data_IF_485457753257
#
_entry.id   IF_485457753257
#
_cell.length_a   1.000
_cell.length_b   1.000
_cell.length_c   1.000
_cell.angle_alpha   90.00
_cell.angle_beta   90.00
_cell.angle_gamma   90.00
#
_symmetry.space_group_name_H-M   'P 1'
#
loop_
_entity.id
_entity.type
_entity.pdbx_description
1 polymer ?
#
# COMPACT_ATOMS: atom_id res chain seq x y z
N UNK A 1 -57.90 -29.38 19.08
CA UNK A 1 -56.79 -30.26 19.17
C UNK A 1 -55.73 -29.73 17.60
N UNK A 2 -54.55 -29.34 19.10
CA UNK A 2 -53.50 -28.86 17.95
C UNK A 2 -52.71 -29.77 16.89
N UNK A 3 -52.53 -28.59 15.61
CA UNK A 3 -50.70 -28.73 15.53
C UNK A 3 -50.47 -27.92 14.65
N UNK A 4 -50.06 -26.91 14.66
CA UNK A 4 -49.02 -26.23 14.01
C UNK A 4 -49.53 -25.25 12.54
N UNK A 5 -49.38 -24.30 12.01
CA UNK A 5 -48.94 -23.03 12.37
C UNK A 5 -47.30 -23.22 12.32
N UNK A 6 -46.92 -23.43 11.21
CA UNK A 6 -45.66 -22.96 11.01
C UNK A 6 -45.22 -23.41 9.61
N UNK A 7 -45.22 -22.21 8.86
CA UNK A 7 -44.45 -22.71 7.70
C UNK A 7 -43.90 -20.99 7.09
N UNK A 8 -43.85 -20.07 8.44
CA UNK A 8 -43.35 -19.14 8.21
C UNK A 8 -41.84 -19.26 7.60
N UNK A 9 -40.94 -18.77 7.13
CA UNK A 9 -39.87 -18.63 6.99
C UNK A 9 -38.76 -19.23 6.28
N UNK A 10 -38.39 -20.24 5.06
CA UNK A 10 -37.05 -20.11 4.75
C UNK A 10 -36.76 -19.15 3.73
N UNK A 11 -36.55 -18.29 4.19
CA UNK A 11 -35.61 -17.11 3.37
C UNK A 11 -34.00 -18.28 3.94
N UNK A 12 -33.46 -18.96 3.02
CA UNK A 12 -31.98 -19.18 3.23
C UNK A 12 -31.26 -18.48 1.53
N UNK A 13 -30.78 -17.24 2.17
CA UNK A 13 -30.17 -16.03 1.27
C UNK A 13 -28.94 -16.63 1.61
N UNK A 14 -28.54 -17.76 1.37
CA UNK A 14 -26.79 -17.90 0.63
C UNK A 14 -26.63 -16.97 0.46
N UNK A 15 -25.97 -15.99 1.28
CA UNK A 15 -25.25 -14.61 0.85
C UNK A 15 -23.64 -15.42 0.80
N UNK A 16 -23.61 -15.79 -0.32
CA UNK A 16 -21.67 -16.29 -0.85
C UNK A 16 -20.97 -15.20 -0.18
N UNK A 17 -20.47 -14.84 1.13
CA UNK A 17 -19.71 -13.92 0.98
C UNK A 17 -18.44 -13.37 0.20
N UNK A 18 -18.63 -13.09 -0.40
CA UNK A 18 -17.25 -13.08 -1.41
C UNK A 18 -16.49 -12.18 -0.83
N UNK A 19 -15.24 -12.81 -0.33
CA UNK A 19 -14.36 -12.21 0.35
C UNK A 19 -13.65 -11.49 -0.55
N UNK A 20 -13.97 -10.04 -0.97
CA UNK A 20 -13.20 -9.20 -1.99
C UNK A 20 -11.96 -8.91 -1.67
N UNK A 21 -11.07 -9.73 -1.54
CA UNK A 21 -9.68 -9.15 -1.70
C UNK A 21 -8.76 -8.20 -2.19
N UNK A 22 -9.71 -7.50 -2.84
CA UNK A 22 -9.48 -6.27 -4.06
C UNK A 22 -9.82 -5.12 -4.04
N UNK A 23 -9.17 -4.26 -4.26
CA UNK A 23 -9.57 -2.93 -4.23
C UNK A 23 -8.71 -1.70 -5.27
N UNK A 24 -9.38 -0.58 -5.25
CA UNK A 24 -8.74 0.55 -5.55
C UNK A 24 -9.46 1.66 -4.60
N UNK A 25 -8.19 2.60 -4.07
CA UNK A 25 -8.60 4.12 -3.63
C UNK A 25 -7.77 5.00 -4.27
N UNK A 26 -8.37 6.09 -4.18
CA UNK A 26 -7.83 7.54 -4.44
C UNK A 26 -7.82 8.58 -3.51
N UNK A 27 -6.80 9.17 -3.56
CA UNK A 27 -6.71 10.33 -2.61
C UNK A 27 -6.32 11.44 -3.17
N UNK A 28 -7.81 12.45 -3.85
CA UNK A 28 -7.67 13.62 -4.39
C UNK A 28 -6.58 14.76 -4.00
N UNK A 29 -6.00 14.61 -2.54
CA UNK A 29 -5.13 15.66 -2.64
C UNK A 29 -3.86 15.73 -2.57
N UNK A 30 -3.40 14.53 -2.90
CA UNK A 30 -2.14 14.29 -3.37
C UNK A 30 -2.30 13.52 -4.58
N UNK A 31 -2.91 13.30 -5.17
CA UNK A 31 -3.19 12.56 -6.12
C UNK A 31 -2.76 10.96 -6.14
N UNK A 32 -2.66 10.54 -4.97
CA UNK A 32 -2.37 9.33 -4.17
C UNK A 32 -3.57 8.22 -4.84
N UNK A 33 -3.07 7.08 -5.77
CA UNK A 33 -3.76 6.36 -6.49
C UNK A 33 -2.95 4.91 -5.69
N UNK A 34 -3.74 4.05 -4.91
CA UNK A 34 -3.47 2.31 -4.85
C UNK A 34 -4.88 1.13 -5.23
N UNK A 35 -4.20 0.01 -5.66
CA UNK A 35 -4.68 -0.65 -5.92
C UNK A 35 -4.03 -1.96 -4.87
N UNK A 36 -5.06 -2.68 -4.73
CA UNK A 36 -4.46 -3.92 -3.79
C UNK A 36 -5.34 -5.37 -4.28
N UNK A 37 -4.40 -6.75 -4.77
CA UNK A 37 -5.19 -8.10 -4.57
C UNK A 37 -4.58 -9.03 -3.70
N UNK A 38 -5.41 -9.92 -2.71
CA UNK A 38 -4.99 -10.68 -2.02
C UNK A 38 -4.70 -10.31 -0.73
N UNK A 39 -4.44 -8.94 -0.31
CA UNK A 39 -4.08 -8.46 0.89
C UNK A 39 -5.35 -7.50 1.30
N UNK A 40 -5.88 -7.49 2.46
CA UNK A 40 -6.46 -6.43 3.17
C UNK A 40 -5.57 -5.12 3.35
N UNK A 41 -6.22 -4.19 3.19
CA UNK A 41 -5.48 -2.74 3.90
C UNK A 41 -7.04 -1.67 4.03
N UNK A 42 -6.34 -0.72 5.39
CA UNK A 42 -7.06 0.45 5.88
C UNK A 42 -6.71 1.46 4.73
N UNK A 43 -5.69 2.05 4.39
CA UNK A 43 -5.28 3.21 3.91
C UNK A 43 -3.80 3.25 3.39
N UNK A 44 -3.41 3.83 2.08
CA UNK A 44 -1.64 4.11 1.80
C UNK A 44 -1.69 5.52 2.04
N UNK A 45 -0.72 6.31 2.56
CA UNK A 45 -0.66 7.50 2.74
C UNK A 45 0.58 7.55 1.91
N UNK A 46 0.66 8.66 1.15
CA UNK A 46 1.82 9.77 1.41
C UNK A 46 2.15 10.45 2.84
N UNK A 47 3.24 10.46 3.29
CA UNK A 47 3.89 11.12 4.31
C UNK A 47 4.93 11.81 4.24
N UNK A 48 5.31 12.87 5.55
CA UNK A 48 6.58 13.70 5.15
C UNK A 48 6.78 12.66 6.56
N UNK A 49 8.67 13.48 7.34
CA UNK A 49 9.45 12.60 7.80
C UNK A 49 8.88 12.13 9.44
N UNK A 50 8.34 13.10 9.39
CA UNK A 50 7.01 13.07 11.13
C UNK A 50 6.19 11.64 10.47
N UNK A 51 5.77 11.18 9.85
CA UNK A 51 4.56 9.87 9.22
C UNK A 51 3.48 10.93 9.36
N UNK A 52 3.51 12.14 9.11
CA UNK A 52 1.69 13.06 8.85
C UNK A 52 1.75 12.74 7.87
N UNK A 53 0.56 12.60 7.58
CA UNK A 53 -0.41 12.60 6.10
C UNK A 53 -0.05 13.70 5.02
N UNK A 54 0.60 13.75 4.06
CA UNK A 54 0.64 14.98 3.24
C UNK A 54 -0.99 15.41 3.29
N UNK A 55 -1.28 16.90 2.80
CA UNK A 55 -2.52 17.24 2.16
C UNK A 55 -2.13 18.23 0.62
N UNK A 56 -0.86 18.15 -0.41
CA UNK A 56 -0.59 18.47 -1.43
C UNK A 56 0.15 17.31 -1.66
N UNK A 57 0.28 17.26 -3.00
CA UNK A 57 1.71 16.59 -4.06
C UNK A 57 2.94 17.72 -4.49
N UNK A 58 3.06 18.87 -3.84
CA UNK A 58 4.18 19.61 -3.78
C UNK A 58 4.88 20.00 -2.44
N UNK A 59 6.16 19.10 -3.01
CA UNK A 59 6.85 18.70 -2.09
C UNK A 59 7.77 19.64 -2.38
N UNK A 60 8.47 20.41 -0.59
CA UNK A 60 9.62 21.20 -0.67
C UNK A 60 11.28 20.12 -1.54
N UNK A 61 12.14 20.39 -2.07
CA UNK A 61 13.48 20.09 -2.30
C UNK A 61 14.27 19.93 -1.01
N UNK A 62 14.83 18.50 -0.59
CA UNK A 62 15.54 18.32 0.73
C UNK A 62 14.56 17.70 1.42
N UNK A 63 12.88 17.56 1.04
CA UNK A 63 12.42 16.73 2.05
C UNK A 63 12.39 15.02 1.95
N UNK A 64 12.22 14.86 2.97
CA UNK A 64 11.88 13.41 2.87
C UNK A 64 10.80 13.16 2.90
N UNK A 65 10.08 12.50 2.31
CA UNK A 65 8.70 11.56 2.12
C UNK A 65 8.55 10.26 2.19
N UNK A 66 7.56 9.28 2.42
CA UNK A 66 7.33 8.22 2.07
C UNK A 66 5.96 7.58 1.59
N UNK A 67 5.93 6.32 1.48
CA UNK A 67 4.83 5.52 1.44
C UNK A 67 4.45 4.83 2.81
N UNK A 68 3.25 5.12 3.29
CA UNK A 68 2.68 4.84 4.71
C UNK A 68 1.51 3.99 4.25
N UNK A 69 1.70 1.91 4.35
CA UNK A 69 0.57 1.40 4.21
C UNK A 69 0.25 0.71 5.39
N UNK A 70 -0.82 1.13 5.82
CA UNK A 70 -1.74 0.99 7.19
C UNK A 70 -2.65 -0.04 7.07
N UNK A 71 -2.55 -0.75 8.27
CA UNK A 71 -3.06 -2.22 8.71
C UNK A 71 -3.42 -2.39 7.43
N UNK A 72 -1.82 -3.23 7.05
CA UNK A 72 -1.84 -4.26 5.91
C UNK A 72 -2.09 -5.64 6.57
N UNK A 73 -3.01 -6.65 5.67
CA UNK A 73 -2.76 -8.29 6.56
C UNK A 73 -2.85 -9.20 5.64
N UNK A 74 -3.33 -10.49 5.80
CA UNK A 74 -3.42 -11.39 5.30
C UNK A 74 -2.13 -12.21 4.36
N UNK A 75 -1.47 -11.42 4.86
CA UNK A 75 -0.12 -12.56 4.90
C UNK A 75 0.06 -13.76 5.12
N UNK A 76 0.66 -14.63 3.99
CA UNK A 76 1.22 -15.74 4.40
C UNK A 76 2.18 -16.20 5.13
N UNK A 77 1.87 -16.83 6.60
CA UNK A 77 2.58 -17.27 7.48
C UNK A 77 3.45 -18.32 6.96
N UNK A 78 4.99 -18.00 7.66
CA UNK A 78 5.76 -19.58 7.41
C UNK A 78 6.77 -19.36 8.52
N UNK A 79 6.56 -21.06 10.12
CA UNK A 79 7.19 -20.45 11.12
C UNK A 79 6.51 -19.28 11.80
N UNK A 80 5.11 -19.23 11.76
CA UNK A 80 4.44 -17.96 12.02
C UNK A 80 4.87 -16.22 12.22
N UNK A 81 5.68 -16.25 10.93
CA UNK A 81 6.55 -15.47 10.49
C UNK A 81 5.43 -14.73 9.74
N UNK A 82 5.69 -13.70 9.04
CA UNK A 82 5.25 -12.87 7.88
C UNK A 82 6.61 -12.16 7.17
N UNK A 83 6.83 -12.27 5.38
CA UNK A 83 7.73 -11.80 5.02
C UNK A 83 6.91 -10.93 3.69
N UNK A 84 7.09 -9.53 4.10
CA UNK A 84 6.81 -8.21 3.18
C UNK A 84 7.51 -8.23 2.68
N UNK A 85 7.76 -7.68 0.91
CA UNK A 85 8.44 -7.55 0.53
C UNK A 85 7.94 -5.59 -0.08
N UNK A 86 8.88 -4.50 -0.02
CA UNK A 86 8.52 -3.30 -0.33
C UNK A 86 9.41 -3.08 -1.27
N UNK A 87 9.09 -1.99 -2.53
CA UNK A 87 9.88 -1.34 -3.46
C UNK A 87 9.20 0.26 -3.38
N UNK A 88 10.32 1.06 -3.53
CA UNK A 88 10.24 2.36 -3.88
C UNK A 88 10.65 2.94 -4.74
N UNK A 89 10.01 3.65 -6.26
CA UNK A 89 10.86 4.09 -7.32
C UNK A 89 10.58 5.24 -7.74
N UNK A 90 11.63 5.98 -7.96
CA UNK A 90 10.96 7.72 -8.58
C UNK A 90 11.55 7.03 -9.98
N UNK A 91 10.44 7.84 -10.69
CA UNK A 91 10.64 8.30 -12.76
C UNK A 91 10.43 9.49 -12.84
N UNK A 92 11.22 10.22 -13.72
CA UNK A 92 10.58 11.21 -14.28
C UNK A 92 9.42 11.39 -14.85
N UNK A 93 9.42 12.99 -15.98
CA UNK A 93 8.49 12.82 -16.71
C UNK A 93 7.82 11.94 -18.24
N UNK A 94 9.19 11.64 -18.20
CA UNK A 94 9.39 10.43 -19.42
C UNK A 94 8.75 9.32 -19.34
N UNK A 95 9.17 9.20 -17.87
CA UNK A 95 9.31 7.43 -17.24
C UNK A 95 10.66 6.96 -17.09
N UNK A 96 11.92 7.84 -17.34
CA UNK A 96 13.25 7.35 -16.49
C UNK A 96 13.19 7.53 -15.44
N UNK A 97 13.91 6.29 -15.11
CA UNK A 97 14.41 6.23 -13.00
C UNK A 97 15.50 7.21 -12.98
N UNK A 98 15.21 7.95 -11.59
CA UNK A 98 15.54 8.51 -11.12
C UNK A 98 16.06 8.63 -10.01
N UNK A 99 15.32 7.64 -9.31
CA UNK A 99 16.72 7.08 -7.76
C UNK A 99 16.46 5.33 -7.72
N UNK A 100 17.55 5.02 -8.31
CA UNK A 100 17.92 3.69 -7.65
C UNK A 100 17.83 3.23 -6.02
N UNK A 101 16.98 3.08 -5.59
CA UNK A 101 16.42 2.40 -4.42
C UNK A 101 16.70 0.36 -4.14
N UNK A 102 17.07 0.00 -3.24
CA UNK A 102 16.57 -1.63 -3.08
C UNK A 102 15.41 -1.67 -3.96
N UNK A 103 15.91 -2.84 -4.71
CA UNK A 103 14.56 -3.40 -4.66
C UNK A 103 13.16 -4.94 -3.86
N UNK A 104 14.17 -4.35 -3.03
CA UNK A 104 13.50 -5.19 -1.80
C UNK A 104 13.56 -4.22 -0.30
N UNK A 105 13.29 -3.15 0.34
CA UNK A 105 13.65 -2.79 1.40
C UNK A 105 13.26 -3.53 2.57
N UNK A 106 13.03 -4.67 2.43
CA UNK A 106 12.62 -5.60 3.62
C UNK A 106 13.57 -7.20 3.03
N UNK A 107 14.61 -7.22 2.46
CA UNK A 107 15.44 -8.08 1.83
C UNK A 107 15.99 -9.16 2.78
N UNK A 108 16.99 -8.86 3.37
CA UNK A 108 17.48 -9.11 4.45
C UNK A 108 16.54 -9.22 6.09
N UNK A 109 15.45 -8.88 5.64
CA UNK A 109 14.74 -9.12 7.25
C UNK A 109 14.54 -10.88 7.79
N UNK A 110 14.90 -10.82 8.95
CA UNK A 110 14.28 -12.83 9.61
C UNK A 110 12.48 -12.84 9.36
N UNK A 111 11.86 -12.08 9.19
CA UNK A 111 10.38 -11.92 9.37
C UNK A 111 10.01 -11.12 10.28
N UNK A 112 8.64 -10.58 10.08
CA UNK A 112 8.21 -10.32 11.24
C UNK A 112 6.92 -11.00 11.66
N UNK A 113 6.38 -10.33 13.08
CA UNK A 113 5.21 -10.41 13.25
C UNK A 113 4.20 -10.14 12.82
N UNK A 114 2.68 -10.66 12.69
CA UNK A 114 1.80 -9.72 11.65
C UNK A 114 1.43 -8.39 12.44
N UNK A 115 1.80 -8.35 13.64
CA UNK A 115 1.34 -7.42 14.38
C UNK A 115 2.64 -6.14 13.92
N UNK A 116 3.70 -6.94 14.05
CA UNK A 116 5.08 -5.75 13.33
C UNK A 116 4.60 -5.30 11.67
N UNK A 117 4.40 -6.17 10.99
CA UNK A 117 4.38 -5.99 9.74
C UNK A 117 3.07 -5.46 9.04
N UNK A 118 2.00 -4.69 10.08
CA UNK A 118 0.60 -4.24 10.10
C UNK A 118 0.71 -2.85 9.69
N UNK A 119 1.93 -1.98 9.41
CA UNK A 119 3.03 -0.97 8.99
C UNK A 119 3.63 -0.83 8.64
N UNK A 120 3.93 -0.87 6.77
CA UNK A 120 4.93 -0.45 5.95
C UNK A 120 5.45 0.76 5.47
N UNK A 121 6.70 1.13 5.99
CA UNK A 121 7.12 2.38 5.36
C UNK A 121 8.18 2.00 4.33
N UNK A 122 8.09 2.97 3.09
CA UNK A 122 8.92 3.19 2.17
C UNK A 122 9.08 4.65 1.83
N UNK A 123 10.55 5.13 2.05
CA UNK A 123 10.99 6.72 2.06
C UNK A 123 12.05 6.62 1.05
N UNK A 124 11.24 7.68 0.45
CA UNK A 124 12.98 8.50 -0.05
C UNK A 124 12.74 10.34 0.11
N UNK A 125 14.49 10.36 -0.29
CA UNK A 125 14.50 11.81 -0.07
C UNK A 125 14.34 12.76 -1.32
N UNK A 126 14.20 13.66 -1.30
CA UNK A 126 14.13 14.43 -2.62
C UNK A 126 15.53 15.32 -3.00
N UNK A 127 16.38 14.88 -3.15
CA UNK A 127 17.95 15.28 -3.42
C UNK A 127 18.19 15.22 -5.06
N UNK A 128 19.36 15.82 -5.42
CA UNK A 128 19.76 15.53 -6.98
C UNK A 128 19.70 13.70 -6.67
N UNK A 129 19.56 13.59 -8.49
CA UNK A 129 19.26 14.46 -9.29
C UNK A 129 18.14 14.89 -10.02
N UNK A 130 16.81 14.55 -8.57
CA UNK A 130 15.73 15.34 -8.79
C UNK A 130 15.88 17.11 -9.19
N UNK A 131 15.22 17.71 -9.34
CA UNK A 131 15.04 19.25 -9.92
C UNK A 131 13.79 19.50 -9.12
N UNK A 132 13.53 21.18 -8.67
CA UNK A 132 12.83 22.03 -8.22
C UNK A 132 12.25 22.32 -10.02
N UNK A 133 10.78 22.84 -9.38
CA UNK A 133 9.83 23.04 -10.58
C UNK A 133 9.43 21.90 -11.48
N UNK A 134 10.09 20.80 -11.18
CA UNK A 134 9.67 19.21 -11.85
C UNK A 134 8.75 18.67 -11.31
N UNK A 135 7.88 17.64 -12.11
CA UNK A 135 7.01 16.58 -11.65
C UNK A 135 7.63 15.40 -12.04
N UNK A 136 7.47 14.88 -10.77
CA UNK A 136 8.01 13.18 -10.66
C UNK A 136 7.35 12.02 -10.02
N UNK A 137 6.87 11.06 -11.11
CA UNK A 137 6.02 9.42 -10.35
C UNK A 137 6.55 8.68 -9.61
N UNK A 138 5.86 8.51 -8.36
CA UNK A 138 6.57 7.93 -7.37
C UNK A 138 5.40 6.83 -7.10
N UNK A 139 6.41 5.37 -7.38
CA UNK A 139 5.64 4.55 -7.39
C UNK A 139 6.24 3.22 -6.04
N UNK A 140 5.23 2.29 -5.89
CA UNK A 140 5.88 1.65 -4.74
C UNK A 140 5.07 0.20 -4.54
N UNK A 141 5.55 -0.94 -4.65
CA UNK A 141 5.12 -2.49 -4.90
C UNK A 141 5.20 -2.73 -3.38
N UNK A 142 4.33 -3.38 -3.05
CA UNK A 142 4.50 -4.21 -1.87
C UNK A 142 3.55 -5.63 -2.24
N UNK A 143 4.41 -6.33 -1.87
CA UNK A 143 4.22 -8.22 -2.01
C UNK A 143 4.21 -8.56 -0.35
N UNK A 144 3.95 -10.23 -0.84
CA UNK A 144 4.32 -10.92 0.16
C UNK A 144 5.07 -12.31 -0.40
N UNK A 145 6.38 -12.40 0.25
CA UNK A 145 7.20 -13.11 -0.24
C UNK A 145 6.57 -14.97 -0.73
N UNK A 146 5.76 -14.91 0.79
CA UNK A 146 5.80 -16.23 0.56
C UNK A 146 4.23 -16.44 -0.32
N UNK A 147 3.40 -15.64 -0.96
CA UNK A 147 2.54 -15.85 -1.51
C UNK A 147 2.28 -14.39 -2.78
N UNK A 148 3.26 -14.51 -3.84
CA UNK A 148 3.17 -13.76 -5.25
C UNK A 148 1.36 -13.15 -5.58
N UNK A 149 0.51 -13.96 -5.28
CA UNK A 149 -0.73 -13.05 -6.12
C UNK A 149 -1.07 -11.77 -4.51
N UNK A 150 -0.44 -12.09 -3.77
CA UNK A 150 -0.90 -10.87 -2.72
C UNK A 150 0.13 -10.01 -3.37
N UNK A 151 -0.96 -8.60 -3.60
CA UNK A 151 0.18 -7.15 -4.10
C UNK A 151 -0.75 -6.32 -3.99
N UNK A 152 -0.22 -5.23 -3.54
CA UNK A 152 -0.47 -3.75 -3.65
C UNK A 152 0.58 -2.79 -4.22
N UNK A 153 0.03 -1.79 -5.18
CA UNK A 153 0.76 -1.46 -5.65
C UNK A 153 0.37 0.53 -5.51
N UNK A 154 0.82 1.48 -5.15
CA UNK A 154 0.66 2.59 -4.83
C UNK A 154 1.24 4.17 -6.17
N UNK A 155 1.24 4.53 -6.35
CA UNK A 155 1.60 5.51 -7.15
C UNK A 155 1.11 7.29 -7.09
N UNK A 156 1.50 7.88 -7.22
CA UNK A 156 1.53 9.47 -7.27
C UNK A 156 2.57 10.30 -7.84
N UNK A 157 1.79 11.22 -8.70
CA UNK A 157 2.30 12.19 -8.94
C UNK A 157 3.31 13.41 -8.10
N UNK A 158 4.23 13.71 -8.10
CA UNK A 158 4.96 14.85 -7.17
C UNK A 158 5.17 16.21 -7.37
N UNK A 159 5.41 17.42 -7.48
CA UNK A 159 6.00 18.70 -7.39
C UNK A 159 7.05 18.86 -7.05
N UNK A 160 8.01 19.11 -6.83
CA UNK A 160 9.25 19.32 -6.36
C UNK A 160 9.13 21.02 -6.35
N UNK A 161 9.05 21.73 -5.34
CA UNK A 161 9.09 22.90 -4.97
C UNK A 161 10.76 23.62 -4.45
#
# INVERSE_FOLDING_TARGET
MKIYLSYLLFITLAISSCNFSAGIKKDLKTGLSFHYKGFRTNNVFLVDSANQKLNSNKIPFNAKIGFLVYGISKFSLKNGKIFPGMSVAVEDQNGFPVVNQSPDLFANSPGFSEQEGSVLLGSIRIIPPMKAGQTYHLKTHVWDKNNASNILDAEANIIVK
#
